data_IF_325796122509
#
_entry.id   IF_325796122509
#
_cell.length_a   1.000
_cell.length_b   1.000
_cell.length_c   1.000
_cell.angle_alpha   90.00
_cell.angle_beta   90.00
_cell.angle_gamma   90.00
#
_symmetry.space_group_name_H-M   'P 1'
#
loop_
_entity.id
_entity.type
_entity.pdbx_description
1 polymer ?
#
# COMPACT_ATOMS: atom_id res chain seq x y z
N UNK A 1 -21.05 0.56 18.28
CA UNK A 1 -19.46 0.72 18.67
C UNK A 1 -18.94 0.03 17.21
N UNK A 2 -18.20 1.07 16.53
CA UNK A 2 -17.91 0.59 15.22
C UNK A 2 -16.48 -0.53 15.23
N UNK A 3 -16.83 -1.62 14.81
CA UNK A 3 -15.83 -2.41 14.52
C UNK A 3 -15.12 -2.53 12.68
N UNK A 4 -13.62 -1.34 13.33
CA UNK A 4 -13.02 -1.22 11.98
C UNK A 4 -12.64 -3.37 11.47
N UNK A 5 -13.01 -3.11 10.32
CA UNK A 5 -12.73 -3.87 9.78
C UNK A 5 -11.34 -4.56 9.30
N UNK A 6 -10.58 -5.13 10.26
CA UNK A 6 -9.65 -5.35 9.54
C UNK A 6 -9.19 -7.07 7.96
N UNK A 7 -8.57 -6.04 7.24
CA UNK A 7 -8.30 -7.22 6.26
C UNK A 7 -7.50 -7.49 5.88
N UNK A 8 -7.02 -8.86 5.59
CA UNK A 8 -5.70 -9.67 5.85
C UNK A 8 -5.42 -9.93 4.73
N UNK A 9 -4.40 -9.57 4.09
CA UNK A 9 -3.72 -8.91 2.73
C UNK A 9 -2.57 -10.26 2.37
N UNK A 10 -3.06 -10.83 1.12
CA UNK A 10 -2.52 -12.40 0.68
C UNK A 10 -1.40 -11.66 -0.16
N UNK A 11 -1.34 -10.91 -1.41
CA UNK A 11 -1.10 -10.34 -1.32
C UNK A 11 -0.99 -9.02 -2.32
N UNK A 12 -0.16 -8.08 -2.97
CA UNK A 12 -0.28 -6.57 -3.47
C UNK A 12 0.16 -6.37 -4.78
N UNK A 13 -0.08 -5.61 -5.24
CA UNK A 13 0.65 -4.91 -6.43
C UNK A 13 0.70 -3.44 -6.93
N UNK A 14 1.68 -2.86 -6.87
CA UNK A 14 2.06 -1.87 -7.19
C UNK A 14 1.63 -1.10 -8.60
N UNK A 15 1.43 -0.08 -9.15
CA UNK A 15 1.51 0.50 -10.84
C UNK A 15 1.50 2.21 -10.08
N UNK A 16 2.40 2.37 -10.92
CA UNK A 16 3.28 3.86 -10.79
C UNK A 16 2.63 4.78 -11.89
N UNK A 17 1.66 5.88 -11.46
CA UNK A 17 1.16 6.66 -12.54
C UNK A 17 2.32 7.93 -12.78
N UNK A 18 3.26 8.36 -13.37
CA UNK A 18 3.75 9.46 -13.39
C UNK A 18 3.30 10.69 -13.45
N UNK A 19 2.30 10.80 -14.47
CA UNK A 19 1.50 11.74 -14.75
C UNK A 19 0.95 12.54 -13.21
N UNK A 20 0.38 11.75 -12.47
CA UNK A 20 -0.66 11.79 -11.44
C UNK A 20 0.51 12.07 -10.15
N UNK A 21 1.82 11.63 -10.01
CA UNK A 21 2.52 11.40 -9.08
C UNK A 21 2.06 10.83 -8.02
N UNK A 22 1.45 9.49 -8.27
CA UNK A 22 0.78 8.73 -7.43
C UNK A 22 1.07 7.52 -7.50
N UNK A 23 1.14 6.30 -6.77
CA UNK A 23 1.38 4.84 -6.95
C UNK A 23 -0.30 4.39 -6.67
N UNK A 24 -0.80 3.61 -7.62
CA UNK A 24 -2.18 2.67 -7.44
C UNK A 24 -1.80 1.44 -6.80
N UNK A 25 -1.70 1.45 -5.71
CA UNK A 25 -1.72 -0.15 -5.04
C UNK A 25 -3.19 -0.95 -4.63
N UNK A 26 -2.99 -1.89 -5.03
CA UNK A 26 -3.90 -3.15 -4.93
C UNK A 26 -3.51 -4.38 -3.77
N UNK A 27 -4.52 -4.19 -2.92
CA UNK A 27 -3.99 -4.96 -1.83
C UNK A 27 -5.32 -6.14 -1.52
N UNK A 28 -4.65 -7.55 -2.38
CA UNK A 28 -5.61 -8.69 -2.46
C UNK A 28 -5.77 -9.28 -0.84
N UNK A 29 -7.06 -9.29 -0.72
CA UNK A 29 -7.31 -9.46 0.55
C UNK A 29 -8.06 -11.27 0.53
N UNK A 30 -7.70 -11.55 1.85
CA UNK A 30 -7.52 -13.08 1.43
C UNK A 30 -9.22 -13.76 2.03
N UNK A 31 -9.81 -12.74 2.42
CA UNK A 31 -11.91 -13.01 2.57
C UNK A 31 -12.63 -12.28 2.46
N UNK A 32 -11.95 -11.38 1.55
CA UNK A 32 -12.70 -9.37 1.38
C UNK A 32 -12.55 -9.35 -0.31
N UNK A 33 -13.16 -8.66 -0.61
CA UNK A 33 -12.71 -8.08 -1.81
C UNK A 33 -11.38 -6.98 -1.52
N UNK A 34 -10.34 -6.97 -3.29
CA UNK A 34 -9.47 -6.48 -3.37
C UNK A 34 -9.91 -5.19 -3.33
N UNK A 35 -9.32 -4.54 -2.48
CA UNK A 35 -8.48 -3.04 -1.94
C UNK A 35 -8.15 -2.21 -2.96
N UNK A 36 -8.26 -1.15 -3.77
CA UNK A 36 -7.71 0.03 -4.30
C UNK A 36 -7.23 1.19 -3.55
N UNK A 37 -6.35 1.92 -3.68
CA UNK A 37 -5.63 3.06 -3.24
C UNK A 37 -4.59 3.76 -3.90
N UNK A 38 -5.25 4.92 -4.01
CA UNK A 38 -3.83 5.80 -4.62
C UNK A 38 -2.95 6.36 -3.33
N UNK A 39 -1.87 6.11 -3.27
CA UNK A 39 -0.86 6.43 -2.89
C UNK A 39 0.17 7.63 -3.45
N UNK A 40 0.19 8.74 -2.71
CA UNK A 40 0.49 9.92 -3.15
C UNK A 40 1.94 10.09 -2.88
N UNK A 41 2.98 10.60 -3.29
CA UNK A 41 4.41 10.80 -3.20
C UNK A 41 4.97 10.77 -1.82
N UNK A 42 4.00 12.08 -0.79
CA UNK A 42 4.09 12.30 0.47
C UNK A 42 4.20 10.81 1.46
N UNK A 43 2.84 10.56 1.01
CA UNK A 43 2.76 8.77 1.70
C UNK A 43 3.68 8.04 1.34
N UNK A 44 4.16 7.77 -0.13
CA UNK A 44 5.14 6.85 -0.47
C UNK A 44 6.56 7.06 0.70
N UNK A 45 6.88 8.73 0.29
CA UNK A 45 8.05 8.90 1.07
C UNK A 45 8.04 8.53 2.35
N UNK A 46 7.15 8.79 3.05
CA UNK A 46 6.55 8.59 4.71
C UNK A 46 6.80 6.96 4.97
N UNK A 47 6.25 6.42 3.81
CA UNK A 47 6.00 4.45 4.09
C UNK A 47 7.70 3.94 4.03
N UNK A 48 8.49 5.07 2.80
CA UNK A 48 10.01 3.84 2.75
C UNK A 48 10.47 4.33 3.89
N UNK A 49 10.27 5.39 4.41
CA UNK A 49 11.16 5.76 5.95
C UNK A 49 10.60 5.27 7.36
N UNK A 50 9.56 4.27 7.06
CA UNK A 50 9.02 3.82 8.13
C UNK A 50 8.71 2.73 8.33
N UNK A 51 8.04 1.63 7.06
CA UNK A 51 8.35 0.73 7.01
C UNK A 51 9.38 -0.29 7.74
N UNK A 52 8.95 -1.14 8.69
CA UNK A 52 9.96 -2.20 8.88
C UNK A 52 10.70 -3.20 8.45
N UNK A 53 11.99 -3.20 8.28
CA UNK A 53 13.16 -4.03 7.57
C UNK A 53 13.09 -5.73 8.24
N UNK A 54 12.83 -6.75 7.59
CA UNK A 54 12.56 -7.58 7.84
C UNK A 54 13.67 -9.04 7.09
N UNK A 55 14.70 -8.95 7.39
CA UNK A 55 15.86 -9.70 6.83
C UNK A 55 15.43 -10.77 6.60
N UNK A 56 15.98 -11.52 5.89
CA UNK A 56 16.00 -12.69 5.61
C UNK A 56 14.81 -13.58 4.75
N UNK A 57 13.82 -12.46 3.95
CA UNK A 57 12.73 -12.88 3.50
C UNK A 57 13.02 -12.37 2.05
N UNK A 58 12.55 -13.34 1.30
CA UNK A 58 12.85 -13.68 0.00
C UNK A 58 12.42 -12.32 -0.99
N UNK A 59 13.32 -12.11 -1.83
CA UNK A 59 12.96 -10.71 -2.81
C UNK A 59 11.82 -11.07 -3.70
N UNK A 60 10.65 -10.53 -3.79
CA UNK A 60 9.95 -10.90 -5.25
C UNK A 60 10.28 -10.75 -6.70
N UNK A 61 9.93 -11.82 -6.80
CA UNK A 61 11.07 -12.25 -8.50
C UNK A 61 10.20 -11.55 -9.54
N UNK A 62 9.37 -11.30 -9.20
CA UNK A 62 8.43 -9.83 -10.65
C UNK A 62 7.52 -9.51 -10.00
N UNK A 63 7.49 -8.39 -10.59
CA UNK A 63 6.38 -6.80 -9.61
C UNK A 63 5.33 -7.23 -10.64
N UNK A 64 4.31 -7.52 -10.04
CA UNK A 64 2.95 -7.93 -10.70
C UNK A 64 2.42 -6.17 -11.95
N UNK A 65 1.62 -6.41 -12.32
CA UNK A 65 0.77 -5.48 -13.46
C UNK A 65 -0.40 -5.07 -13.02
N UNK A 66 -0.70 -3.99 -12.57
CA UNK A 66 -2.04 -4.01 -12.52
C UNK A 66 -2.99 -3.58 -13.55
N UNK A 67 -4.02 -3.78 -13.78
CA UNK A 67 -4.38 -3.84 -15.62
C UNK A 67 -4.83 -2.20 -15.42
N UNK A 68 -4.73 -1.84 -16.58
CA UNK A 68 -5.03 -0.18 -16.56
C UNK A 68 -6.48 0.14 -16.62
N UNK A 69 -7.16 -0.79 -16.92
CA UNK A 69 -8.76 -0.74 -16.62
C UNK A 69 -9.49 -0.21 -15.09
N UNK A 70 -8.72 -0.81 -13.85
CA UNK A 70 -8.60 -0.50 -12.38
C UNK A 70 -8.29 0.74 -12.32
N UNK A 71 -7.72 1.18 -13.03
CA UNK A 71 -7.33 3.31 -12.88
C UNK A 71 -9.07 3.89 -13.28
N UNK A 72 -9.53 3.05 -14.19
CA UNK A 72 -11.19 3.53 -14.32
C UNK A 72 -11.89 3.89 -12.92
N UNK A 73 -11.79 2.82 -12.18
CA UNK A 73 -12.73 2.48 -10.71
C UNK A 73 -12.44 4.02 -10.09
N UNK A 74 -13.30 4.62 -9.33
CA UNK A 74 -13.14 5.70 -8.68
C UNK A 74 -12.47 5.27 -7.41
N UNK A 75 -11.09 5.66 -7.45
CA UNK A 75 -10.30 4.99 -5.89
C UNK A 75 -9.99 5.95 -5.13
N UNK A 76 -10.11 6.40 -4.06
CA UNK A 76 -9.64 6.89 -3.10
C UNK A 76 -8.08 7.00 -2.63
N UNK A 77 -7.52 8.56 -2.84
CA UNK A 77 -6.53 8.76 -2.33
C UNK A 77 -6.31 8.25 -1.25
N UNK A 78 -4.68 7.98 -0.02
CA UNK A 78 -4.64 7.86 0.97
C UNK A 78 -4.21 9.16 1.23
N UNK A 79 -4.92 10.07 2.56
CA UNK A 79 -4.70 10.91 2.97
C UNK A 79 -3.22 10.90 4.28
N UNK A 80 -3.53 9.53 5.09
CA UNK A 80 -2.79 9.65 5.87
C UNK A 80 -2.18 8.33 6.60
N UNK A 81 -1.63 7.64 6.87
CA UNK A 81 -1.35 6.46 7.85
C UNK A 81 -0.65 6.01 8.96
N UNK A 82 -0.76 5.09 9.25
CA UNK A 82 -0.86 4.46 10.83
C UNK A 82 -0.17 3.08 10.68
N UNK A 83 1.39 3.40 10.91
CA UNK A 83 1.16 1.51 11.10
C UNK A 83 1.42 0.83 12.28
N UNK A 84 0.97 0.04 13.01
CA UNK A 84 1.29 -1.13 14.10
C UNK A 84 1.52 -2.03 14.07
N UNK A 85 2.82 -2.42 14.66
CA UNK A 85 3.30 -3.75 14.53
C UNK A 85 3.26 -4.30 15.62
N UNK A 86 2.33 -5.48 15.64
CA UNK A 86 1.94 -6.86 16.36
C UNK A 86 2.83 -7.67 16.16
N UNK A 87 2.29 -9.27 16.77
CA UNK A 87 3.12 -10.55 16.55
C UNK A 87 2.61 -11.13 15.22
N UNK A 88 1.03 -10.97 15.00
CA UNK A 88 0.86 -11.15 13.32
C UNK A 88 1.56 -10.43 12.32
N UNK A 89 2.13 -9.43 12.60
CA UNK A 89 2.37 -8.36 11.38
C UNK A 89 2.11 -7.13 11.79
N UNK A 90 1.86 -6.45 10.71
CA UNK A 90 1.59 -5.21 10.64
C UNK A 90 0.28 -4.52 10.32
N UNK A 91 -0.39 -3.99 11.44
CA UNK A 91 -1.38 -3.10 10.75
C UNK A 91 -1.30 -2.17 10.40
N UNK A 92 -1.71 -1.39 8.85
CA UNK A 92 -1.91 -0.56 8.18
C UNK A 92 -3.13 -0.09 8.78
N UNK A 93 -3.31 1.19 8.88
CA UNK A 93 -4.58 2.45 9.09
C UNK A 93 -4.36 3.36 8.23
N UNK A 94 -5.15 3.04 6.80
CA UNK A 94 -5.28 4.37 5.58
C UNK A 94 -6.79 5.04 6.18
N UNK A 95 -6.27 6.67 6.11
CA UNK A 95 -7.58 7.15 5.98
C UNK A 95 -7.57 7.74 4.61
N UNK A 96 -8.64 7.45 4.27
CA UNK A 96 -9.10 7.64 2.50
C UNK A 96 -10.15 8.63 2.30
N UNK A 97 -9.67 9.78 1.11
CA UNK A 97 -10.27 10.81 0.63
C UNK A 97 -11.49 10.12 0.28
N UNK A 98 -12.64 11.02 1.26
CA UNK A 98 -14.38 10.96 0.72
C UNK A 98 -14.67 9.41 1.13
N UNK A 99 -13.88 8.69 2.27
CA UNK A 99 -14.72 6.94 1.82
C UNK A 99 -14.26 6.51 3.77
N UNK A 100 -14.49 5.76 4.05
CA UNK A 100 -14.23 5.03 5.41
C UNK A 100 -12.85 4.53 5.54
N UNK A 101 -12.35 4.66 6.09
CA UNK A 101 -10.99 4.05 6.56
C UNK A 101 -11.02 2.90 6.21
N UNK A 102 -9.55 2.54 5.78
CA UNK A 102 -9.31 0.96 5.85
C UNK A 102 -8.06 0.94 6.46
N UNK A 103 -8.00 -0.53 7.40
CA UNK A 103 -7.36 -1.05 8.17
C UNK A 103 -6.76 -2.06 7.23
N UNK A 104 -5.40 -3.03 6.57
CA UNK A 104 -4.93 -3.78 6.26
C UNK A 104 -4.19 -4.56 7.17
N UNK A 105 -3.97 -5.64 7.53
CA UNK A 105 -3.15 -6.18 8.14
C UNK A 105 -2.19 -7.04 7.06
N UNK A 106 -0.80 -6.76 7.35
CA UNK A 106 0.27 -7.28 6.81
C UNK A 106 1.01 -8.33 7.22
N UNK A 107 1.12 -9.66 6.89
CA UNK A 107 2.37 -10.59 7.27
C UNK A 107 3.26 -10.34 6.99
N UNK A 108 4.53 -10.89 7.54
CA UNK A 108 6.04 -10.07 7.30
C UNK A 108 6.28 -10.60 5.54
N UNK A 109 5.95 -11.68 5.19
CA UNK A 109 6.20 -11.50 3.53
C UNK A 109 5.63 -10.66 2.40
N UNK A 110 4.32 -10.09 3.29
CA UNK A 110 3.62 -8.84 2.58
C UNK A 110 4.58 -7.65 2.86
N UNK A 111 4.63 -7.43 4.38
CA UNK A 111 5.48 -6.18 4.83
C UNK A 111 6.87 -6.23 3.64
N UNK A 112 7.53 -7.07 3.28
CA UNK A 112 8.73 -6.96 2.66
C UNK A 112 8.44 -6.48 0.98
N UNK A 113 7.66 -7.01 0.58
CA UNK A 113 7.09 -7.29 -0.46
C UNK A 113 6.36 -5.72 -0.74
N UNK A 114 5.47 -5.15 -0.04
CA UNK A 114 5.31 -3.67 0.18
C UNK A 114 6.34 -2.87 0.26
N UNK A 115 7.04 -3.00 1.15
CA UNK A 115 8.50 -2.06 1.22
C UNK A 115 9.57 -2.15 -0.47
N UNK A 116 9.68 -3.14 -0.87
CA UNK A 116 10.28 -3.82 -1.78
C UNK A 116 9.66 -2.58 -3.16
N UNK A 117 8.58 -3.00 -3.15
CA UNK A 117 7.91 -2.56 -4.65
C UNK A 117 8.23 -0.97 -3.82
N UNK A 118 7.66 -0.16 -2.83
CA UNK A 118 7.54 1.11 -2.59
C UNK A 118 9.39 2.03 -3.20
N UNK A 119 10.19 0.77 -2.61
CA UNK A 119 11.44 1.31 -2.75
C UNK A 119 11.86 1.17 -4.30
N UNK A 120 11.53 0.43 -5.18
CA UNK A 120 11.74 0.02 -6.47
C UNK A 120 11.02 1.36 -7.39
N UNK A 121 9.90 2.02 -6.74
CA UNK A 121 8.67 3.58 -7.72
C UNK A 121 9.10 4.05 -6.71
N UNK A 122 9.90 4.35 -5.88
CA UNK A 122 10.45 5.83 -5.26
C UNK A 122 11.22 7.00 -6.39
N UNK A 123 11.47 6.46 -6.78
CA UNK A 123 12.78 7.23 -7.76
C UNK A 123 11.58 7.47 -9.33
N UNK A 124 10.67 7.28 -9.43
CA UNK A 124 9.96 7.50 -9.97
C UNK A 124 8.97 8.58 -10.07
N UNK A 125 8.53 9.01 -8.50
CA UNK A 125 7.80 9.73 -7.80
C UNK A 125 8.52 11.27 -7.91
N UNK A 126 8.26 12.29 -8.09
CA UNK A 126 8.72 13.55 -7.86
C UNK A 126 8.20 14.27 -6.89
N UNK A 127 9.31 14.31 -6.00
CA UNK A 127 9.13 15.34 -4.76
C UNK A 127 9.00 16.85 -4.43
N UNK A 128 7.62 16.68 -4.61
CA UNK A 128 7.13 18.23 -5.14
C UNK A 128 6.52 18.57 -3.46
N UNK A 129 7.24 17.95 -2.39
CA UNK A 129 7.10 18.84 -0.95
C UNK A 129 7.90 19.50 -0.42
N UNK A 130 8.38 20.82 -1.54
CA UNK A 130 8.99 21.65 -1.75
C UNK A 130 8.39 22.80 -1.26
#
# INVERSE_FOLDING_TARGET
MKHTLVRQVKSLHIHCDKVGNVLLAKFACKDAHDCLVFLPASVVFWLVENLPSTPGLAQPANMPVIAQDDWQLSVPRVLSVNCLLSNEGMRMAMKLEGKTDLTVLLDPPCIELLRQLLLAYRGDLLDVGV
#
